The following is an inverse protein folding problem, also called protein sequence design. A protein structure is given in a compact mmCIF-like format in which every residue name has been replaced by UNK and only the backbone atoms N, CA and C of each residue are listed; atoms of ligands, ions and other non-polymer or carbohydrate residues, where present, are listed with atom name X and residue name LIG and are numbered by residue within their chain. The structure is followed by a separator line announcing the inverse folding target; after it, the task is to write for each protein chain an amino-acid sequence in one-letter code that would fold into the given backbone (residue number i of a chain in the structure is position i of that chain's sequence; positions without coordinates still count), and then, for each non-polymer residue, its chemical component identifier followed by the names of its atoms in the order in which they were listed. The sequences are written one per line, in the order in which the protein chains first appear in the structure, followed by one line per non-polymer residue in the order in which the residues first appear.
data_IF_006981320421
#
_entry.id   IF_006981320421
#
_cell.length_a   1.000
_cell.length_b   1.000
_cell.length_c   1.000
_cell.angle_alpha   90.00
_cell.angle_beta   90.00
_cell.angle_gamma   90.00
#
_symmetry.space_group_name_H-M   'P 1'
#
loop_
_entity.id
_entity.type
_entity.pdbx_description
1 polymer ?
#
# COMPACT_ATOMS: atom_id res chain seq x y z
N UNK A 1 13.62 5.45 -1.30
CA UNK A 1 13.96 6.36 -2.96
C UNK A 1 13.75 7.65 -3.28
N UNK A 2 14.14 8.75 -3.60
CA UNK A 2 14.18 10.09 -4.18
C UNK A 2 13.11 10.59 -5.09
N UNK A 3 12.12 10.96 -4.98
CA UNK A 3 11.36 11.35 -6.20
C UNK A 3 11.31 11.44 -7.42
N UNK A 4 12.29 11.85 -8.21
CA UNK A 4 13.16 11.66 -8.94
C UNK A 4 13.81 10.10 -9.31
N UNK A 5 13.98 9.62 -8.91
CA UNK A 5 14.04 7.80 -9.01
C UNK A 5 13.21 7.04 -9.69
N UNK A 6 12.49 7.45 -8.37
CA UNK A 6 10.81 7.01 -8.64
C UNK A 6 9.96 7.37 -9.96
N UNK A 7 9.98 8.73 -9.78
CA UNK A 7 9.52 8.76 -11.37
C UNK A 7 10.37 8.37 -12.56
N UNK A 8 11.43 7.96 -12.78
CA UNK A 8 11.94 7.48 -13.28
C UNK A 8 11.63 6.28 -13.86
N UNK A 9 11.43 5.00 -13.03
CA UNK A 9 10.90 3.99 -12.68
C UNK A 9 9.36 3.72 -13.16
N UNK A 10 8.76 4.55 -12.64
CA UNK A 10 7.24 4.93 -12.89
C UNK A 10 6.96 4.98 -14.99
N UNK A 11 7.88 5.74 -15.47
CA UNK A 11 7.78 6.25 -16.57
C UNK A 11 8.68 4.85 -17.32
N UNK A 12 9.50 4.31 -17.00
CA UNK A 12 10.02 2.72 -17.53
C UNK A 12 9.11 1.77 -17.99
N UNK A 13 8.30 2.11 -16.51
CA UNK A 13 7.19 0.91 -16.41
C UNK A 13 5.97 1.02 -17.53
N UNK A 14 5.56 2.12 -17.90
CA UNK A 14 4.50 3.03 -18.78
C UNK A 14 5.14 2.70 -20.12
N UNK A 15 6.59 2.70 -20.13
CA UNK A 15 6.99 2.89 -21.45
C UNK A 15 6.78 0.83 -21.81
N UNK A 16 6.85 0.00 -21.19
CA UNK A 16 6.83 -1.05 -21.26
C UNK A 16 5.53 -1.75 -21.46
N UNK A 17 4.40 -1.23 -20.81
CA UNK A 17 3.26 -2.29 -20.60
C UNK A 17 1.87 -1.01 -20.42
N UNK A 18 1.17 -1.22 -21.11
CA UNK A 18 -0.44 -0.80 -20.83
C UNK A 18 -1.09 -1.31 -19.64
N UNK A 19 -0.75 -2.30 -19.19
CA UNK A 19 -1.63 -2.90 -18.07
C UNK A 19 -1.26 -2.63 -16.80
N UNK A 20 -2.14 -2.37 -16.04
CA UNK A 20 -2.01 -1.74 -14.39
C UNK A 20 -0.69 -2.02 -13.62
N UNK A 21 0.01 -1.46 -12.90
CA UNK A 21 0.84 -1.83 -11.86
C UNK A 21 0.93 -0.99 -10.95
N UNK A 22 1.36 -1.32 -9.78
CA UNK A 22 1.60 -0.79 -8.40
C UNK A 22 2.95 -0.03 -7.78
N UNK A 23 2.99 0.38 -7.23
CA UNK A 23 4.21 1.47 -6.36
C UNK A 23 3.81 1.01 -5.28
N UNK A 24 4.73 0.59 -4.21
CA UNK A 24 5.11 0.45 -2.72
C UNK A 24 5.75 1.76 -2.03
N UNK A 25 4.88 2.18 -1.18
CA UNK A 25 5.23 3.32 -0.68
C UNK A 25 5.76 3.15 1.26
N UNK A 26 6.43 3.04 1.43
CA UNK A 26 7.04 3.28 2.82
C UNK A 26 6.97 4.27 3.82
N UNK A 27 5.84 4.95 4.43
CA UNK A 27 5.37 5.56 5.12
C UNK A 27 6.16 6.73 5.89
N UNK A 28 7.08 5.80 6.46
CA UNK A 28 8.12 6.69 7.41
C UNK A 28 8.97 7.17 6.31
N UNK A 29 9.59 6.90 5.32
CA UNK A 29 10.45 7.79 4.37
C UNK A 29 10.84 9.12 4.78
N UNK A 30 11.39 9.64 4.79
CA UNK A 30 12.02 11.50 4.85
C UNK A 30 11.58 11.96 3.13
N UNK A 31 11.23 10.95 2.21
CA UNK A 31 10.89 11.68 0.91
C UNK A 31 9.67 11.46 0.95
N UNK A 32 8.43 10.70 1.85
CA UNK A 32 7.70 10.39 1.42
C UNK A 32 6.22 11.05 0.72
N UNK A 33 6.63 12.57 1.40
CA UNK A 33 5.59 13.73 0.62
C UNK A 33 5.77 13.50 -0.68
N UNK A 34 7.51 14.21 -1.16
CA UNK A 34 7.35 13.90 -2.74
C UNK A 34 7.04 12.78 -3.79
N UNK A 35 7.60 11.88 -2.67
CA UNK A 35 7.21 10.71 -3.48
C UNK A 35 5.95 10.43 -3.46
N UNK A 36 4.96 10.78 -2.55
CA UNK A 36 3.52 10.42 -2.57
C UNK A 36 2.58 11.74 -4.11
N UNK A 37 3.26 12.43 -3.92
CA UNK A 37 3.04 13.70 -5.21
C UNK A 37 3.22 13.12 -6.45
N UNK A 38 4.76 12.36 -6.95
CA UNK A 38 4.59 11.67 -7.79
C UNK A 38 3.95 10.80 -7.96
N UNK A 39 3.61 10.39 -7.30
CA UNK A 39 2.55 8.68 -7.72
C UNK A 39 1.28 9.74 -7.90
N UNK A 40 0.77 10.09 -7.64
CA UNK A 40 -0.36 11.61 -7.58
C UNK A 40 -0.58 12.37 -9.10
N UNK A 41 0.78 12.45 -9.25
CA UNK A 41 0.98 13.06 -11.00
C UNK A 41 1.00 12.66 -11.97
N UNK A 42 1.76 11.36 -11.58
CA UNK A 42 2.06 9.83 -12.78
C UNK A 42 0.55 9.07 -13.09
N UNK A 43 -0.70 9.30 -11.91
CA UNK A 43 -2.04 8.82 -12.06
C UNK A 43 -1.51 7.21 -11.63
N UNK A 44 -0.43 6.85 -10.92
CA UNK A 44 -0.25 5.25 -10.85
C UNK A 44 -1.67 4.56 -9.93
N UNK A 45 -1.82 3.34 -11.00
CA UNK A 45 -3.26 2.25 -10.68
C UNK A 45 -3.29 1.89 -9.50
N UNK A 46 -2.22 1.47 -8.82
CA UNK A 46 -2.21 0.92 -7.54
C UNK A 46 -1.44 1.05 -6.03
N UNK A 47 -1.42 1.66 -5.11
CA UNK A 47 -0.73 2.00 -3.97
C UNK A 47 -0.81 0.69 -2.64
N UNK A 48 0.43 -0.05 -2.58
CA UNK A 48 0.45 -0.36 -1.47
C UNK A 48 1.52 0.07 -0.74
N UNK A 49 1.55 0.25 0.80
CA UNK A 49 1.73 0.80 1.99
C UNK A 49 2.18 0.32 2.76
N UNK A 50 3.50 0.37 3.31
CA UNK A 50 3.81 -0.24 4.71
C UNK A 50 4.58 0.81 5.60
N UNK A 51 4.82 0.49 6.61
CA UNK A 51 4.88 1.08 7.78
C UNK A 51 4.75 2.60 8.10
N UNK A 52 3.51 2.97 8.24
CA UNK A 52 3.06 4.01 8.92
C UNK A 52 1.79 4.23 8.42
N UNK A 53 1.16 4.96 8.46
CA UNK A 53 -0.75 5.50 8.44
C UNK A 53 -0.74 6.12 7.14
N UNK A 54 -1.12 5.20 5.82
CA UNK A 54 -1.80 6.14 4.95
C UNK A 54 -3.05 7.13 4.81
N UNK A 55 -3.71 7.16 5.91
CA UNK A 55 -5.08 7.92 6.04
C UNK A 55 -5.14 9.65 5.49
N UNK A 56 -4.16 9.80 5.41
CA UNK A 56 -3.82 11.76 5.02
C UNK A 56 -3.38 11.50 3.32
N UNK A 57 -3.22 10.71 3.11
CA UNK A 57 -3.51 10.63 1.39
C UNK A 57 -4.49 9.46 0.57
N UNK A 58 -5.23 8.91 1.47
CA UNK A 58 -6.09 8.22 0.49
C UNK A 58 -7.21 9.50 -0.09
N UNK A 59 -7.42 10.07 0.48
CA UNK A 59 -8.62 11.27 -0.63
C UNK A 59 -8.24 11.59 -1.76
N UNK A 60 -7.00 12.39 -1.64
CA UNK A 60 -5.93 12.32 -2.87
C UNK A 60 -5.95 10.90 -3.92
N UNK A 61 -5.39 10.34 -3.39
CA UNK A 61 -5.56 9.01 -4.46
C UNK A 61 -6.69 8.38 -4.81
N UNK A 62 -7.78 8.56 -4.31
CA UNK A 62 -9.03 8.01 -5.14
C UNK A 62 -9.62 8.96 -5.61
N UNK A 63 -9.46 10.35 -5.72
CA UNK A 63 -9.50 10.99 -6.37
C UNK A 63 -9.12 10.97 -7.73
N UNK A 64 -7.89 10.55 -7.84
CA UNK A 64 -7.94 10.09 -9.21
C UNK A 64 -7.87 8.85 -9.71
N UNK A 65 -8.40 7.63 -8.77
CA UNK A 65 -8.90 6.07 -9.32
C UNK A 65 -7.61 5.14 -8.45
N UNK A 66 -7.03 5.89 -7.84
CA UNK A 66 -5.75 4.94 -7.26
C UNK A 66 -6.31 3.94 -6.42
N UNK A 67 -6.25 2.62 -6.54
CA UNK A 67 -6.42 1.97 -5.49
C UNK A 67 -5.18 1.63 -4.26
N UNK A 68 -5.84 1.63 -2.98
CA UNK A 68 -4.82 1.94 -1.95
C UNK A 68 -4.93 0.36 -0.86
N UNK A 69 -3.65 -0.40 -0.97
CA UNK A 69 -3.72 -1.90 -0.71
C UNK A 69 -2.89 -1.54 0.34
N UNK A 70 -2.77 -1.23 1.96
CA UNK A 70 -1.85 -1.20 2.95
C UNK A 70 -1.73 -2.80 3.10
N UNK A 71 -0.08 -2.67 3.42
CA UNK A 71 0.24 -4.18 3.95
C UNK A 71 0.03 -4.13 5.79
N UNK A 72 -0.39 -5.08 6.25
CA UNK A 72 -0.76 -5.68 7.75
C UNK A 72 -0.45 -6.87 8.54
N UNK A 73 0.15 -6.64 9.85
CA UNK A 73 0.27 -7.46 10.46
C UNK A 73 -0.52 -7.85 11.52
N UNK A 74 -1.11 -7.10 11.81
CA UNK A 74 -2.40 -7.89 12.88
C UNK A 74 -3.91 -7.07 12.24
N UNK A 75 -5.07 -8.02 12.83
CA UNK A 75 -6.47 -7.88 12.78
C UNK A 75 -6.54 -6.71 13.24
N UNK A 76 -6.17 -6.14 14.34
CA UNK A 76 -6.46 -4.50 14.90
C UNK A 76 -5.97 -3.35 14.00
N UNK A 77 -4.60 -3.68 12.98
CA UNK A 77 -4.39 -2.65 12.26
C UNK A 77 -5.57 -2.80 10.97
N UNK A 78 -5.92 -3.92 10.38
CA UNK A 78 -6.61 -4.51 9.47
C UNK A 78 -8.18 -3.51 9.45
N UNK A 79 -8.51 -3.65 10.60
CA UNK A 79 -9.70 -3.42 10.94
C UNK A 79 -9.78 -1.79 11.10
N UNK A 80 -8.97 -1.06 11.19
CA UNK A 80 -8.58 0.65 11.46
C UNK A 80 -8.29 1.30 10.11
N UNK A 81 -7.68 0.07 9.12
CA UNK A 81 -7.16 0.60 7.43
C UNK A 81 -8.21 0.48 6.73
N UNK A 82 -9.46 -0.37 6.86
CA UNK A 82 -11.27 -0.46 6.45
C UNK A 82 -11.48 0.60 7.03
N UNK A 83 -11.74 1.19 7.81
CA UNK A 83 -12.54 2.33 8.34
C UNK A 83 -11.76 3.77 7.85
N UNK A 84 -11.01 3.99 7.27
CA UNK A 84 -10.41 4.81 6.96
C UNK A 84 -10.32 4.61 5.10
N UNK A 85 -10.72 3.82 4.49
CA UNK A 85 -11.84 3.46 3.65
C UNK A 85 -10.25 3.04 2.50
N UNK A 86 -9.70 1.84 3.05
CA UNK A 86 -8.85 1.43 1.92
C UNK A 86 -9.40 0.39 0.76
N UNK A 87 -8.86 -0.03 -0.43
CA UNK A 87 -9.38 -0.91 -0.96
C UNK A 87 -9.71 -2.36 -0.83
N UNK A 88 -8.31 -2.81 -0.35
CA UNK A 88 -8.20 -4.31 0.15
C UNK A 88 -7.04 -4.31 0.97
N UNK A 89 -6.42 -5.02 1.76
CA UNK A 89 -5.58 -5.28 2.82
C UNK A 89 -4.55 -6.33 2.21
N UNK A 90 -3.52 -6.15 2.72
CA UNK A 90 -2.26 -7.17 2.24
C UNK A 90 -2.01 -7.79 3.82
N UNK A 91 -2.45 -9.05 4.04
CA UNK A 91 -1.93 -9.84 5.72
C UNK A 91 -0.52 -10.56 5.21
N UNK A 92 0.71 -9.61 5.82
CA UNK A 92 1.48 -10.43 6.03
C UNK A 92 2.14 -11.12 7.42
N UNK A 93 2.71 -12.33 6.83
CA UNK A 93 2.87 -13.00 8.10
C UNK A 93 4.52 -12.98 8.57
N UNK A 94 4.62 -13.64 9.66
CA UNK A 94 6.19 -13.20 10.16
C UNK A 94 7.04 -14.12 9.49
N UNK A 95 6.92 -14.97 8.65
CA UNK A 95 7.68 -15.82 7.48
C UNK A 95 8.35 -15.19 6.98
N UNK A 96 7.68 -13.95 6.07
CA UNK A 96 7.96 -12.76 5.03
C UNK A 96 9.30 -12.42 5.39
N UNK A 97 10.20 -12.18 4.00
CA UNK A 97 11.38 -11.39 4.39
C UNK A 97 11.68 -9.91 4.77
N UNK A 98 12.59 -9.49 4.97
CA UNK A 98 12.35 -7.68 5.44
C UNK A 98 11.62 -7.44 7.27
N UNK A 99 10.84 -6.57 7.51
CA UNK A 99 10.32 -6.04 8.40
C UNK A 99 9.26 -6.79 8.57
N UNK A 100 8.92 -7.76 9.61
CA UNK A 100 8.09 -8.48 9.81
C UNK A 100 7.35 -8.64 11.22
N UNK A 101 5.88 -8.67 11.10
CA UNK A 101 5.22 -8.81 12.90
C UNK A 101 5.44 -10.40 13.36
N UNK A 102 4.76 -11.03 14.34
CA UNK A 102 4.93 -11.73 15.47
C UNK A 102 4.17 -13.20 14.75
N UNK A 103 2.77 -13.11 13.95
CA UNK A 103 1.90 -13.97 13.70
C UNK A 103 2.38 -14.28 11.80
N UNK A 104 2.23 -16.40 12.13
CA UNK A 104 2.10 -16.43 10.86
C UNK A 104 1.37 -16.17 9.86
N UNK A 105 1.42 -16.41 8.40
CA UNK A 105 0.39 -16.51 7.78
C UNK A 105 -0.92 -17.41 7.87
N UNK A 106 -0.21 -18.29 7.97
CA UNK A 106 -1.25 -19.69 8.65
C UNK A 106 -2.32 -19.07 9.45
N UNK A 107 -2.44 -18.25 10.59
CA UNK A 107 -2.97 -17.74 11.63
C UNK A 107 -3.28 -16.53 11.61
N UNK A 108 -2.89 -15.60 10.81
CA UNK A 108 -3.04 -14.40 10.29
C UNK A 108 -4.04 -13.98 9.43
N UNK A 109 -3.88 -14.91 8.18
CA UNK A 109 -5.19 -14.76 6.94
C UNK A 109 -5.87 -14.69 7.25
N UNK A 110 -6.74 -15.86 7.63
CA UNK A 110 -7.83 -16.65 8.82
C UNK A 110 -8.43 -15.30 9.00
N UNK A 111 -7.93 -15.12 10.23
CA UNK A 111 -8.34 -14.27 11.25
C UNK A 111 -8.53 -12.18 10.69
N UNK A 112 -7.68 -12.23 9.78
CA UNK A 112 -8.14 -10.92 9.49
C UNK A 112 -9.08 -11.14 8.24
N UNK A 113 -9.47 -12.14 7.15
CA UNK A 113 -10.87 -12.52 6.29
C UNK A 113 -11.78 -12.33 7.11
N UNK A 114 -11.85 -12.74 8.38
CA UNK A 114 -13.18 -12.67 8.83
C UNK A 114 -13.34 -11.52 9.54
N UNK A 115 -12.55 -10.66 9.83
CA UNK A 115 -12.39 -9.58 10.87
C UNK A 115 -12.95 -7.87 9.86
N UNK A 116 -12.36 -8.37 8.49
CA UNK A 116 -12.94 -6.97 7.93
C UNK A 116 -13.81 -7.63 6.74
N UNK A 117 -14.52 -6.92 5.72
CA UNK A 117 -15.54 -6.52 4.57
C UNK A 117 -14.59 -6.55 3.56
N UNK A 118 -13.68 -5.42 3.40
CA UNK A 118 -12.98 -5.41 2.33
C UNK A 118 -11.45 -6.41 1.85
N UNK A 119 -11.25 -6.84 0.48
CA UNK A 119 -10.84 -7.94 0.01
C UNK A 119 -9.45 -8.28 0.79
N UNK A 120 -8.77 -9.22 1.11
CA UNK A 120 -7.73 -9.87 1.89
C UNK A 120 -6.68 -10.55 0.72
#
# INVERSE_FOLDING_TARGET
MPADVLRNEIKKTKAMTTKPFGVNIMLMSPFVKEVMQVVIDERVPVVTTGAGNPGEYIPRLKEIGTKVIPVVASVALAKRLERIGVDAIIAEGMESGGHVGEVTTMALVPQIADAVSVPV
#
